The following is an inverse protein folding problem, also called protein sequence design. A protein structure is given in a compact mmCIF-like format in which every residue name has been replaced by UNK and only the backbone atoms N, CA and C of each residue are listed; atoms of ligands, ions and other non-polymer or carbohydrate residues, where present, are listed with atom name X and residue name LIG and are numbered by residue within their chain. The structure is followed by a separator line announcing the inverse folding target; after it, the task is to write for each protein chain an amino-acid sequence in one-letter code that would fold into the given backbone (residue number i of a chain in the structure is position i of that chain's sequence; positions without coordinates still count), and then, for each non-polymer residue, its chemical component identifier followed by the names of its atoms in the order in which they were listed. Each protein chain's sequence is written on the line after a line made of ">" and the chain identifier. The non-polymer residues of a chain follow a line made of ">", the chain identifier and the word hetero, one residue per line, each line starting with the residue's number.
data_IF_417491559361
#
_entry.id   IF_417491559361
#
_cell.length_a   1.000
_cell.length_b   1.000
_cell.length_c   1.000
_cell.angle_alpha   90.00
_cell.angle_beta   90.00
_cell.angle_gamma   90.00
#
_symmetry.space_group_name_H-M   'P 1'
#
loop_
_entity.id
_entity.type
_entity.pdbx_description
1 polymer ?
#
# COMPACT_ATOMS: atom_id res chain seq x y z
N UNK A 1 -5.16 -8.16 21.75
CA UNK A 1 -4.02 -7.29 20.73
C UNK A 1 -4.91 -5.77 21.05
N UNK A 2 -3.90 -4.88 21.59
CA UNK A 2 -4.45 -3.79 21.52
C UNK A 2 -4.08 -2.97 20.34
N UNK A 3 -4.60 -2.08 19.62
CA UNK A 3 -4.13 -0.95 18.66
C UNK A 3 -3.16 -0.55 19.13
N UNK A 4 -2.67 0.13 18.03
CA UNK A 4 -0.90 1.03 18.01
C UNK A 4 -1.20 2.13 17.09
N UNK A 5 -0.66 3.12 17.25
CA UNK A 5 -0.17 4.18 16.39
C UNK A 5 0.47 3.67 15.33
N UNK A 6 -0.39 3.67 13.74
CA UNK A 6 1.17 3.52 12.97
C UNK A 6 2.06 5.05 13.05
N UNK A 7 3.29 4.61 11.98
CA UNK A 7 3.95 5.35 11.53
C UNK A 7 4.41 5.03 10.38
N UNK A 8 4.57 5.87 9.79
CA UNK A 8 4.90 5.89 7.55
C UNK A 8 6.32 5.34 7.92
N UNK A 9 6.57 4.79 6.64
CA UNK A 9 7.52 3.86 6.16
C UNK A 9 7.64 3.92 5.03
N UNK A 10 8.79 3.82 4.64
CA UNK A 10 9.32 2.97 3.21
C UNK A 10 9.21 1.43 3.17
N UNK A 11 8.34 0.87 2.38
CA UNK A 11 9.14 -0.24 1.98
C UNK A 11 9.74 -0.56 0.74
N UNK A 12 10.92 -1.06 0.94
CA UNK A 12 12.04 -1.02 0.09
C UNK A 12 11.47 -2.10 -1.24
N UNK A 13 12.10 -1.85 -2.38
CA UNK A 13 12.06 -2.61 -3.77
C UNK A 13 12.19 -3.88 -3.17
N UNK A 14 14.03 -4.24 -2.25
CA UNK A 14 14.13 -5.73 -1.83
C UNK A 14 13.08 -6.07 -1.04
N UNK A 15 11.60 -5.85 -0.46
CA UNK A 15 11.12 -6.47 0.29
C UNK A 15 9.67 -6.51 -0.54
N UNK A 16 9.81 -6.06 -1.61
CA UNK A 16 8.55 -5.99 -2.34
C UNK A 16 7.81 -7.26 -2.61
N UNK A 17 8.95 -8.23 -3.38
CA UNK A 17 8.55 -9.50 -4.00
C UNK A 17 7.87 -10.52 -2.80
N UNK A 18 8.25 -10.23 -1.39
CA UNK A 18 7.76 -10.77 -0.26
C UNK A 18 6.59 -10.42 0.55
N UNK A 19 5.89 -9.28 -0.43
CA UNK A 19 4.80 -8.41 0.28
C UNK A 19 3.96 -8.30 -0.60
N UNK A 20 4.13 -8.65 -1.94
CA UNK A 20 3.40 -8.38 -3.41
C UNK A 20 1.73 -8.27 -3.26
N UNK A 21 1.41 -9.25 -2.53
CA UNK A 21 0.19 -9.92 -2.14
C UNK A 21 -0.80 -8.61 -1.20
N UNK A 22 0.24 -8.57 0.04
CA UNK A 22 -0.03 -7.60 0.74
C UNK A 22 -0.33 -6.07 0.36
N UNK A 23 0.39 -6.03 -0.22
CA UNK A 23 0.62 -4.12 -0.95
C UNK A 23 -1.04 -3.44 -0.77
N UNK A 24 -2.08 -4.25 -1.34
CA UNK A 24 -3.48 -3.41 -1.00
C UNK A 24 -3.66 -3.43 0.33
N UNK A 25 -3.56 -4.28 1.72
CA UNK A 25 -4.13 -4.15 2.84
C UNK A 25 -2.75 -2.95 3.67
N UNK A 26 -1.90 -3.22 3.13
CA UNK A 26 -0.39 -2.22 3.33
C UNK A 26 -0.72 -0.92 3.01
N UNK A 27 -1.68 -0.67 1.85
CA UNK A 27 -1.64 0.63 1.20
C UNK A 27 -3.22 1.49 2.05
N UNK A 28 -4.37 0.45 2.34
CA UNK A 28 -4.91 0.49 3.84
C UNK A 28 -4.60 1.19 4.77
N UNK A 29 -3.74 0.37 5.33
CA UNK A 29 -3.12 1.24 6.74
C UNK A 29 -1.90 2.07 6.82
N UNK A 30 -1.69 2.63 5.70
CA UNK A 30 -0.82 3.26 5.52
C UNK A 30 -1.72 4.67 5.82
N UNK A 31 -3.10 4.95 4.89
CA UNK A 31 -3.65 6.14 5.07
C UNK A 31 -4.31 6.24 6.15
N UNK A 32 -3.66 5.76 7.21
CA UNK A 32 -4.00 5.61 8.88
C UNK A 32 -2.30 6.05 9.73
N UNK A 33 -1.66 6.05 8.53
CA UNK A 33 -0.41 6.18 9.63
C UNK A 33 0.17 7.61 9.93
N UNK A 34 0.96 7.81 10.52
CA UNK A 34 1.32 9.29 10.56
C UNK A 34 2.67 9.41 10.24
N UNK A 35 2.81 10.20 8.90
CA UNK A 35 3.58 10.24 8.12
C UNK A 35 3.20 9.99 6.24
N UNK A 36 4.10 9.83 6.03
CA UNK A 36 3.62 9.26 4.29
C UNK A 36 4.65 8.26 4.03
N UNK A 37 3.58 6.66 3.79
CA UNK A 37 4.48 5.30 3.61
C UNK A 37 4.67 5.42 1.53
N UNK A 38 6.25 4.98 1.44
CA UNK A 38 6.10 4.85 0.20
C UNK A 38 6.72 3.50 -0.08
N UNK A 39 6.16 2.58 -1.14
CA UNK A 39 6.13 1.26 -1.74
C UNK A 39 7.17 1.38 -2.98
N UNK A 40 8.46 1.12 -3.24
CA UNK A 40 9.38 0.72 -4.01
C UNK A 40 8.76 -0.17 -5.01
N UNK A 41 9.27 0.21 -6.21
CA UNK A 41 8.85 -0.70 -7.40
C UNK A 41 8.07 -1.85 -7.33
N UNK A 42 6.83 -1.50 -6.67
CA UNK A 42 5.73 -2.24 -6.80
C UNK A 42 4.81 -2.63 -8.61
N UNK A 43 5.56 -2.44 -9.87
CA UNK A 43 5.17 -2.67 -10.83
C UNK A 43 4.59 -4.17 -11.30
N UNK A 44 4.42 -4.57 -10.43
CA UNK A 44 4.58 -6.06 -10.30
C UNK A 44 2.28 -6.29 -10.23
N UNK A 45 2.08 -5.46 -9.91
CA UNK A 45 0.70 -4.78 -9.41
C UNK A 45 0.20 -4.67 -10.40
N UNK A 46 0.61 -4.02 -11.59
CA UNK A 46 -0.13 -3.69 -13.13
C UNK A 46 0.11 -4.76 -13.97
N UNK A 47 0.56 -6.00 -13.96
CA UNK A 47 1.02 -7.09 -15.15
C UNK A 47 -0.38 -8.82 -15.25
N UNK A 48 -0.86 -8.54 -13.87
CA UNK A 48 -1.76 -9.60 -14.00
C UNK A 48 -3.04 -9.48 -14.31
N UNK A 49 -4.02 -10.07 -14.00
CA UNK A 49 -5.49 -10.21 -14.63
C UNK A 49 -6.27 -9.03 -14.44
N UNK A 50 -5.65 -7.84 -13.32
CA UNK A 50 -5.77 -6.20 -12.99
C UNK A 50 -5.03 -5.98 -12.83
N UNK A 51 -4.90 -4.29 -12.90
CA UNK A 51 -4.41 -3.36 -11.96
C UNK A 51 -4.82 -2.96 -11.18
N UNK A 52 -4.16 -4.41 -10.09
CA UNK A 52 -4.07 -3.55 -8.47
C UNK A 52 -3.94 -2.26 -8.02
N UNK A 53 -2.69 -1.86 -8.52
CA UNK A 53 -2.24 -0.56 -8.38
C UNK A 53 -3.66 0.77 -8.22
N UNK A 54 -3.84 0.38 -9.77
CA UNK A 54 -5.25 1.44 -10.21
C UNK A 54 -6.53 1.38 -9.18
N UNK A 55 -6.36 -0.05 -9.02
CA UNK A 55 -8.06 -0.61 -7.81
C UNK A 55 -7.85 0.24 -6.46
N UNK A 56 -6.22 -0.12 -6.27
CA UNK A 56 -6.74 0.29 -4.40
C UNK A 56 -6.32 2.14 -4.74
N UNK A 57 -5.64 2.84 -5.62
CA UNK A 57 -5.73 4.44 -5.61
C UNK A 57 -6.82 4.71 -5.60
N UNK A 58 -7.55 3.99 -6.78
CA UNK A 58 -9.25 4.51 -7.19
C UNK A 58 -9.68 4.40 -5.14
N UNK A 59 -10.16 2.94 -4.93
CA UNK A 59 -10.84 2.74 -3.73
C UNK A 59 -10.34 3.93 -2.57
N UNK A 60 -8.96 3.79 -2.23
CA UNK A 60 -8.48 4.86 -1.25
C UNK A 60 -8.91 6.61 -1.56
N UNK A 61 -9.04 7.06 -3.02
CA UNK A 61 -9.93 8.41 -3.33
C UNK A 61 -11.10 7.92 -3.21
N UNK A 62 -12.10 7.36 -3.27
CA UNK A 62 -13.42 7.19 -2.93
C UNK A 62 -13.24 7.52 -1.05
N UNK A 63 -12.18 6.80 -0.51
CA UNK A 63 -12.38 6.79 0.63
C UNK A 63 -12.04 8.52 1.27
N UNK A 64 -11.65 9.27 0.67
CA UNK A 64 -10.81 10.33 1.27
C UNK A 64 -9.20 10.41 1.25
N UNK A 65 -8.75 9.65 0.79
CA UNK A 65 -7.33 9.54 1.33
C UNK A 65 -6.94 10.58 -0.13
N UNK A 66 -6.02 11.07 0.09
CA UNK A 66 -4.97 11.83 -1.06
C UNK A 66 -3.85 10.93 -1.38
#
# INVERSE_FOLDING_TARGET
>A
MRPAALRATEVAAAEVPTLVDEVPILAALASRATGETVFRQVGELRVKESNRLELVAANLRALGVA
#
